data_IF_134152624730
#
_entry.id   IF_134152624730
#
_cell.length_a   1.000
_cell.length_b   1.000
_cell.length_c   1.000
_cell.angle_alpha   90.00
_cell.angle_beta   90.00
_cell.angle_gamma   90.00
#
_symmetry.space_group_name_H-M   'P 1'
#
loop_
_entity.id
_entity.type
_entity.pdbx_description
1 polymer ?
#
# COMPACT_ATOMS: atom_id res chain seq x y z
N UNK A 1 -1.69 -33.56 9.22
CA UNK A 1 -2.55 -32.23 9.80
C UNK A 1 -1.59 -31.33 10.23
N UNK A 2 -1.79 -30.40 9.13
CA UNK A 2 -1.33 -28.92 9.73
C UNK A 2 -1.38 -28.42 11.00
N UNK A 3 -1.13 -27.56 11.65
CA UNK A 3 -0.99 -27.36 13.23
C UNK A 3 -1.00 -26.08 13.09
N UNK A 4 -2.14 -25.64 13.50
CA UNK A 4 -2.71 -24.16 13.52
C UNK A 4 -1.96 -23.45 14.06
N UNK A 5 -0.50 -23.62 15.46
CA UNK A 5 0.40 -22.95 16.11
C UNK A 5 1.24 -22.52 15.44
N UNK A 6 2.11 -23.70 13.85
CA UNK A 6 2.65 -23.26 13.12
C UNK A 6 2.78 -22.16 12.24
N UNK A 7 1.27 -21.96 11.47
CA UNK A 7 0.80 -20.62 11.06
C UNK A 7 1.11 -19.32 11.81
N UNK A 8 1.24 -19.66 13.45
CA UNK A 8 1.73 -18.30 14.33
C UNK A 8 3.30 -18.38 14.48
N UNK A 9 4.12 -19.61 13.61
CA UNK A 9 5.35 -19.66 13.98
C UNK A 9 5.98 -18.19 13.17
N UNK A 10 4.92 -17.14 11.90
CA UNK A 10 5.51 -16.19 11.52
C UNK A 10 4.96 -15.58 12.38
N UNK A 11 5.43 -15.14 13.80
CA UNK A 11 5.52 -14.47 14.60
C UNK A 11 5.97 -12.96 14.04
N UNK A 12 5.51 -12.05 13.65
CA UNK A 12 5.17 -10.64 13.20
C UNK A 12 6.32 -10.00 13.26
N UNK A 13 6.31 -10.61 11.99
CA UNK A 13 8.05 -10.03 10.58
C UNK A 13 7.48 -9.16 9.82
N UNK A 14 6.45 -7.70 10.32
CA UNK A 14 5.72 -7.15 8.94
C UNK A 14 6.52 -6.57 7.76
N UNK A 15 7.79 -6.40 8.06
CA UNK A 15 8.64 -6.54 7.11
C UNK A 15 8.38 -7.58 6.02
N UNK A 16 8.22 -9.14 6.20
CA UNK A 16 8.22 -9.79 4.94
C UNK A 16 7.04 -9.53 4.45
N UNK A 17 5.86 -9.45 5.35
CA UNK A 17 4.35 -8.97 4.12
C UNK A 17 5.20 -8.04 3.24
N UNK A 18 5.58 -6.81 3.67
CA UNK A 18 5.52 -5.50 2.75
C UNK A 18 6.68 -5.58 1.60
N UNK A 19 7.62 -6.19 2.14
CA UNK A 19 8.47 -6.94 0.72
C UNK A 19 7.71 -7.67 -0.25
N UNK A 20 6.61 -8.42 0.44
CA UNK A 20 6.13 -9.49 -0.46
C UNK A 20 5.14 -8.58 -1.56
N UNK A 21 4.25 -7.40 -0.66
CA UNK A 21 3.64 -6.17 -1.91
C UNK A 21 4.57 -5.43 -2.04
N UNK A 22 5.81 -4.93 -2.09
CA UNK A 22 6.31 -4.17 -2.55
C UNK A 22 6.99 -5.43 -4.33
N UNK A 23 7.21 -6.85 -3.68
CA UNK A 23 7.49 -7.56 -4.90
C UNK A 23 6.20 -8.16 -5.73
N UNK A 24 4.80 -7.52 -5.32
CA UNK A 24 3.73 -7.38 -6.26
C UNK A 24 3.65 -6.47 -6.67
N UNK A 25 3.65 -5.46 -5.91
CA UNK A 25 3.55 -3.95 -7.11
C UNK A 25 3.98 -4.01 -8.38
N UNK A 26 5.75 -4.64 -7.98
CA UNK A 26 6.52 -4.36 -9.07
C UNK A 26 6.48 -5.42 -10.00
N UNK A 27 5.90 -6.60 -9.58
CA UNK A 27 5.57 -7.30 -10.75
C UNK A 27 4.60 -7.21 -11.83
N UNK A 28 3.61 -6.59 -10.98
CA UNK A 28 2.09 -5.91 -11.95
C UNK A 28 2.85 -4.43 -12.29
N UNK A 29 3.58 -4.03 -11.80
CA UNK A 29 3.98 -2.52 -12.61
C UNK A 29 4.90 -3.21 -14.12
N UNK A 30 5.96 -4.44 -14.20
CA UNK A 30 6.29 -4.68 -15.39
C UNK A 30 5.18 -5.31 -16.59
N UNK A 31 4.25 -6.23 -15.53
CA UNK A 31 3.12 -6.63 -16.69
C UNK A 31 3.11 -5.35 -17.43
N UNK A 32 2.35 -4.45 -16.86
CA UNK A 32 1.28 -3.13 -17.51
C UNK A 32 2.72 -2.61 -18.36
N UNK A 33 4.35 -2.32 -18.23
CA UNK A 33 4.49 -1.86 -18.63
C UNK A 33 5.08 -2.62 -19.95
N UNK A 34 5.46 -4.24 -20.06
CA UNK A 34 5.46 -5.14 -20.90
C UNK A 34 4.35 -5.53 -22.22
N UNK A 35 3.38 -5.31 -21.86
CA UNK A 35 2.20 -5.36 -22.67
C UNK A 35 1.42 -3.88 -22.59
N UNK A 36 1.91 -3.13 -22.57
CA UNK A 36 1.45 -1.49 -22.81
C UNK A 36 0.41 -1.54 -22.49
N UNK A 37 -0.74 -2.09 -21.10
CA UNK A 37 -1.86 -1.87 -20.73
C UNK A 37 -1.87 -0.54 -19.39
N UNK A 38 -1.33 0.35 -19.76
CA UNK A 38 -0.95 1.62 -18.85
C UNK A 38 -2.12 2.54 -18.43
N UNK A 39 -3.12 2.36 -17.98
CA UNK A 39 -4.59 3.17 -17.89
C UNK A 39 -4.38 4.60 -16.83
N UNK A 40 -4.53 5.79 -17.43
CA UNK A 40 -4.18 6.89 -16.40
C UNK A 40 -5.55 7.07 -15.58
N UNK A 41 -5.05 7.75 -14.37
CA UNK A 41 -6.14 8.73 -13.71
C UNK A 41 -5.71 10.19 -14.26
N UNK A 42 -6.56 10.75 -14.26
CA UNK A 42 -6.82 12.80 -14.68
C UNK A 42 -7.29 13.06 -13.45
N UNK A 43 -6.76 13.48 -12.62
CA UNK A 43 -6.97 14.30 -11.03
C UNK A 43 -7.09 15.90 -12.01
N UNK A 44 -8.10 16.22 -11.71
CA UNK A 44 -8.55 17.61 -12.32
C UNK A 44 -8.74 18.36 -10.86
N UNK A 45 -7.81 19.20 -10.99
CA UNK A 45 -7.60 20.43 -9.70
C UNK A 45 -7.85 21.78 -10.22
N UNK A 46 -8.45 22.43 -10.24
CA UNK A 46 -9.13 23.27 -10.33
C UNK A 46 -8.45 23.64 -12.00
N UNK A 47 -7.80 24.78 -12.44
CA UNK A 47 -7.43 24.90 -14.26
C UNK A 47 -5.95 24.07 -14.36
N UNK A 48 -5.64 23.25 -13.45
CA UNK A 48 -4.47 22.24 -13.44
C UNK A 48 -5.18 20.32 -13.98
N UNK A 49 -4.46 19.71 -14.85
CA UNK A 49 -4.79 18.22 -15.01
C UNK A 49 -3.71 18.04 -14.55
N UNK A 50 -3.35 17.13 -13.70
CA UNK A 50 -2.52 15.69 -13.17
C UNK A 50 -2.97 14.57 -14.14
N UNK A 51 -2.21 14.16 -14.74
CA UNK A 51 -2.40 12.36 -15.37
C UNK A 51 -1.38 11.57 -14.72
N UNK A 52 -1.74 10.91 -13.80
CA UNK A 52 -0.85 9.69 -13.00
C UNK A 52 -1.42 8.47 -13.61
N UNK A 53 -0.45 7.72 -14.39
CA UNK A 53 -0.61 6.23 -14.39
C UNK A 53 -0.73 5.19 -13.55
N UNK A 54 -1.59 4.10 -13.81
CA UNK A 54 -1.74 3.01 -12.58
C UNK A 54 -0.36 2.56 -12.39
N UNK A 55 0.72 2.23 -14.01
CA UNK A 55 2.16 2.00 -13.39
C UNK A 55 2.72 3.11 -12.86
N UNK A 56 2.93 4.06 -12.15
CA UNK A 56 3.62 5.21 -12.17
C UNK A 56 3.02 4.71 -10.26
N UNK A 57 1.80 4.56 -9.98
CA UNK A 57 1.49 4.19 -9.00
C UNK A 57 1.61 3.19 -8.38
N UNK A 58 1.02 2.26 -8.76
CA UNK A 58 2.24 0.99 -8.40
C UNK A 58 3.67 1.29 -8.05
N UNK A 59 4.47 1.74 -9.08
CA UNK A 59 5.76 1.61 -8.89
C UNK A 59 6.01 2.79 -7.38
N UNK A 60 5.50 3.72 -7.16
CA UNK A 60 5.68 4.77 -6.30
C UNK A 60 5.03 3.39 -4.44
N UNK A 61 4.04 2.80 -4.76
CA UNK A 61 3.41 2.34 -3.83
C UNK A 61 4.55 0.88 -3.87
N UNK A 62 5.19 0.52 -4.47
CA UNK A 62 6.48 -0.60 -4.55
C UNK A 62 7.87 -0.13 -3.71
N UNK A 63 7.94 1.01 -4.14
CA UNK A 63 9.16 1.89 -3.47
C UNK A 63 8.65 2.11 -1.88
N UNK A 64 7.89 2.54 -1.48
CA UNK A 64 6.50 2.79 -0.30
C UNK A 64 6.85 2.43 0.52
N UNK A 65 6.21 0.54 -0.23
CA UNK A 65 6.66 -0.80 0.98
C UNK A 65 7.27 -0.96 1.05
N UNK A 66 8.62 -0.51 0.19
CA UNK A 66 10.03 -1.41 0.55
C UNK A 66 10.54 -0.86 1.43
N UNK A 67 10.41 0.81 1.59
CA UNK A 67 11.09 1.50 2.97
C UNK A 67 10.27 1.71 4.14
N UNK A 68 8.98 1.08 4.12
CA UNK A 68 8.56 0.92 5.45
C UNK A 68 9.17 -0.59 5.62
N UNK A 69 9.12 -1.63 4.75
CA UNK A 69 9.84 -2.86 5.30
C UNK A 69 10.98 -2.96 5.78
N UNK A 70 11.77 -1.85 5.24
CA UNK A 70 13.10 -1.86 5.70
C UNK A 70 12.96 -1.23 7.04
N UNK A 71 12.36 -0.39 7.42
CA UNK A 71 12.26 0.19 8.44
C UNK A 71 11.62 -0.67 9.77
N UNK A 72 10.56 -1.59 9.66
CA UNK A 72 10.88 -3.18 10.43
C UNK A 72 11.54 -3.78 10.83
N UNK A 73 12.13 -3.78 9.22
CA UNK A 73 13.40 -4.92 9.31
C UNK A 73 14.79 -4.49 10.28
N UNK A 74 15.12 -2.67 10.03
CA UNK A 74 15.87 -2.63 11.14
C UNK A 74 15.30 -2.46 12.29
N UNK A 75 14.11 -2.29 12.94
CA UNK A 75 13.84 -2.65 14.29
C UNK A 75 14.36 -3.74 14.50
N UNK A 76 13.72 -4.67 13.79
CA UNK A 76 14.17 -6.64 14.49
C UNK A 76 15.74 -6.31 14.42
N UNK A 77 16.35 -5.90 13.28
CA UNK A 77 17.94 -6.29 13.27
C UNK A 77 18.59 -5.29 14.33
N UNK A 78 18.16 -4.45 14.69
CA UNK A 78 18.56 -3.46 16.25
C UNK A 78 17.44 -4.04 17.12
N UNK A 79 17.37 -5.37 17.49
CA UNK A 79 16.57 -5.68 18.44
C UNK A 79 15.88 -4.63 19.56
N UNK A 80 15.18 -3.79 18.74
CA UNK A 80 14.09 -2.43 19.07
C UNK A 80 13.00 -3.72 19.17
N UNK A 81 11.83 -3.33 20.31
CA UNK A 81 10.51 -3.88 20.66
C UNK A 81 9.91 -3.30 19.55
N UNK A 82 8.90 -4.37 18.65
CA UNK A 82 7.97 -4.15 17.90
C UNK A 82 6.44 -4.58 18.36
N UNK A 83 5.65 -3.63 18.45
CA UNK A 83 4.43 -3.49 18.90
C UNK A 83 3.54 -4.64 18.20
N UNK A 84 3.13 -5.63 18.07
CA UNK A 84 2.26 -6.80 17.45
C UNK A 84 0.81 -5.71 16.98
N UNK A 85 0.44 -5.07 17.67
CA UNK A 85 -0.89 -4.51 17.39
C UNK A 85 -0.90 -3.15 16.52
N UNK A 86 0.14 -2.31 16.64
CA UNK A 86 0.44 -1.03 15.50
C UNK A 86 0.97 -2.02 14.50
N UNK A 87 1.82 -2.63 14.37
CA UNK A 87 2.82 -3.30 13.02
C UNK A 87 0.94 -4.03 12.31
N UNK A 88 0.33 -4.28 12.86
CA UNK A 88 -0.59 -5.23 11.93
C UNK A 88 -1.98 -4.09 11.66
N UNK A 89 -1.69 -2.95 12.66
CA UNK A 89 -3.00 -1.96 12.42
C UNK A 89 -2.24 -1.27 10.84
N UNK A 90 -1.40 -1.39 11.23
CA UNK A 90 -0.60 -0.20 9.82
C UNK A 90 -0.32 -1.29 8.19
N UNK A 91 -0.05 -2.52 8.83
CA UNK A 91 -0.07 -3.47 7.16
C UNK A 91 -1.53 -3.46 6.79
N UNK A 92 -2.42 -3.97 8.05
CA UNK A 92 -4.02 -4.22 7.33
C UNK A 92 -4.58 -3.04 6.76
N UNK A 93 -4.06 -1.37 7.49
CA UNK A 93 -4.61 -0.52 6.66
C UNK A 93 -4.33 0.10 5.73
N UNK A 94 -3.02 0.08 5.47
CA UNK A 94 -2.17 -0.13 4.19
C UNK A 94 -2.66 -0.94 3.17
N UNK A 95 -3.35 -2.23 3.24
CA UNK A 95 -4.19 -3.08 2.74
C UNK A 95 -5.07 -2.77 1.61
N UNK A 96 -5.92 -2.18 2.86
CA UNK A 96 -7.12 -1.76 2.24
C UNK A 96 -7.15 -1.10 1.85
N UNK A 97 -6.02 0.26 2.40
CA UNK A 97 -6.46 1.33 1.46
C UNK A 97 -5.82 1.17 -0.36
N UNK A 98 -4.97 0.60 -0.37
CA UNK A 98 -4.47 0.41 -1.91
C UNK A 98 -5.54 -0.55 -2.53
N UNK A 99 -6.38 -1.28 -1.79
CA UNK A 99 -7.41 -2.23 -2.75
C UNK A 99 -8.04 -1.72 -3.01
N UNK A 100 -8.75 -0.37 -1.67
CA UNK A 100 -9.55 0.38 -2.26
C UNK A 100 -9.26 1.12 -3.81
N UNK A 101 -7.89 2.03 -3.35
CA UNK A 101 -7.45 2.76 -4.42
C UNK A 101 -7.24 1.95 -6.02
N UNK A 102 -6.96 1.15 -5.89
CA UNK A 102 -7.03 -0.10 -7.15
C UNK A 102 -8.20 -0.78 -7.43
N UNK A 103 -9.20 -0.79 -6.82
CA UNK A 103 -10.48 -1.36 -7.27
C UNK A 103 -10.84 -0.07 -8.05
N UNK A 104 -11.45 0.99 -8.00
CA UNK A 104 -11.58 1.96 -8.44
C UNK A 104 -10.89 1.83 -10.42
N UNK A 105 -9.80 1.79 -10.14
CA UNK A 105 -8.64 1.82 -11.04
C UNK A 105 -9.25 0.13 -12.46
N UNK A 106 -9.82 -0.81 -12.05
CA UNK A 106 -10.25 -1.89 -12.37
C UNK A 106 -11.44 -1.94 -13.18
N UNK A 107 -12.16 -1.24 -12.58
CA UNK A 107 -13.71 -0.64 -12.97
C UNK A 107 -13.93 -0.08 -14.04
N UNK A 108 -12.93 1.19 -14.01
CA UNK A 108 -12.80 1.90 -15.45
C UNK A 108 -12.68 1.49 -16.59
N UNK A 109 -11.27 0.35 -16.47
CA UNK A 109 -11.17 -0.71 -17.28
C UNK A 109 -12.29 -1.14 -18.32
N UNK A 110 -13.15 -1.91 -17.30
CA UNK A 110 -14.01 -2.96 -18.09
C UNK A 110 -15.10 -2.16 -18.78
N UNK A 111 -15.76 -1.22 -18.25
CA UNK A 111 -16.82 -0.31 -18.77
C UNK A 111 -16.52 0.70 -19.96
N UNK A 112 -15.23 1.00 -20.05
CA UNK A 112 -14.95 2.09 -21.59
C UNK A 112 -13.69 1.89 -21.88
N UNK A 113 -13.30 1.11 -22.79
CA UNK A 113 -11.86 1.44 -23.59
C UNK A 113 -11.27 2.27 -23.92
N UNK A 114 -12.22 3.23 -23.76
CA UNK A 114 -11.62 4.79 -24.88
C UNK A 114 -12.15 6.01 -23.70
N UNK A 115 -12.53 5.77 -22.73
CA UNK A 115 -13.11 6.90 -22.19
C UNK A 115 -12.28 7.68 -21.01
N UNK A 116 -12.04 9.01 -21.21
CA UNK A 116 -10.80 9.62 -19.88
C UNK A 116 -11.28 9.47 -18.87
N UNK A 117 -11.14 9.35 -17.38
CA UNK A 117 -11.33 8.92 -16.31
C UNK A 117 -12.96 9.86 -15.34
N UNK A 118 -13.03 10.92 -15.97
CA UNK A 118 -14.08 12.05 -15.64
C UNK A 118 -15.35 11.69 -16.01
N UNK A 119 -15.53 10.86 -17.26
CA UNK A 119 -16.43 10.45 -18.48
C UNK A 119 -17.76 8.78 -17.79
N UNK A 120 -16.36 8.79 -16.81
CA UNK A 120 -17.15 7.32 -16.29
C UNK A 120 -17.56 7.37 -14.74
N UNK A 121 -19.36 7.89 -14.92
CA UNK A 121 -19.40 7.87 -13.33
C UNK A 121 -20.14 6.80 -12.54
N UNK A 122 -19.50 5.56 -12.90
CA UNK A 122 -20.03 4.22 -12.32
C UNK A 122 -19.81 4.04 -11.09
N UNK A 123 -18.90 4.90 -10.87
CA UNK A 123 -18.53 4.47 -9.57
C UNK A 123 -17.75 5.97 -8.85
N UNK A 124 -18.51 5.82 -7.49
CA UNK A 124 -18.50 7.10 -6.64
C UNK A 124 -16.94 7.28 -5.86
N UNK A 125 -16.42 8.43 -6.79
CA UNK A 125 -15.31 8.73 -6.44
C UNK A 125 -14.96 8.93 -5.12
N UNK A 126 -16.22 8.71 -4.28
CA UNK A 126 -15.64 8.53 -2.59
C UNK A 126 -14.78 6.89 -1.98
N UNK A 127 -14.66 6.25 -2.99
CA UNK A 127 -14.17 4.96 -2.22
C UNK A 127 -12.40 5.48 -2.67
N UNK A 128 -11.96 6.37 -3.87
CA UNK A 128 -10.82 6.34 -4.10
C UNK A 128 -10.43 7.47 -2.69
N UNK A 129 -11.44 8.42 -2.59
CA UNK A 129 -10.90 9.61 -1.33
C UNK A 129 -10.63 8.85 -0.05
N UNK A 130 -11.74 7.94 0.23
CA UNK A 130 -11.40 6.59 1.41
C UNK A 130 -10.30 6.09 1.57
N UNK A 131 -10.08 5.65 0.52
CA UNK A 131 -8.61 4.73 0.36
C UNK A 131 -7.36 5.88 0.51
N UNK A 132 -7.65 7.02 -0.04
CA UNK A 132 -6.01 7.62 0.43
C UNK A 132 -6.16 7.89 1.98
N UNK A 133 -7.58 8.40 2.06
CA UNK A 133 -7.36 8.81 3.70
C UNK A 133 -6.81 7.76 4.24
N UNK A 134 -7.34 6.46 4.34
CA UNK A 134 -7.24 5.20 5.07
C UNK A 134 -5.24 5.30 4.75
N UNK A 135 -4.51 5.30 3.40
CA UNK A 135 -3.47 5.42 3.78
C UNK A 135 -2.87 6.54 4.14
N UNK A 136 -2.67 7.67 4.59
CA UNK A 136 -2.70 8.40 5.24
C UNK A 136 -2.14 8.11 6.93
N UNK A 137 -3.52 7.99 7.33
CA UNK A 137 -3.97 7.36 8.76
C UNK A 137 -2.83 6.14 8.98
N UNK A 138 -2.82 4.88 7.61
CA UNK A 138 -2.13 4.36 8.12
C UNK A 138 -0.17 4.47 8.19
N UNK A 139 0.18 5.56 7.13
CA UNK A 139 1.54 6.05 7.75
C UNK A 139 1.73 6.91 8.69
N UNK A 140 0.76 7.75 9.55
CA UNK A 140 0.97 8.57 10.53
C UNK A 140 1.29 7.06 11.94
N UNK A 141 -0.16 6.08 11.62
CA UNK A 141 0.63 4.83 12.31
C UNK A 141 1.34 4.61 12.08
N UNK A 142 2.28 4.17 11.53
CA UNK A 142 3.65 3.65 10.77
C UNK A 142 4.84 4.51 11.67
N UNK A 143 4.69 5.94 11.13
CA UNK A 143 5.70 6.49 11.91
C UNK A 143 5.51 6.82 13.30
N UNK A 144 4.17 6.89 13.76
CA UNK A 144 4.18 6.94 15.62
C UNK A 144 4.53 5.75 16.27
N UNK A 145 4.64 4.50 15.53
CA UNK A 145 5.52 2.92 15.38
C UNK A 145 6.77 3.41 15.64
N UNK A 146 6.97 3.86 14.84
CA UNK A 146 9.08 4.04 14.92
C UNK A 146 9.37 4.84 15.71
N UNK A 147 8.65 5.75 16.19
CA UNK A 147 8.99 7.01 16.96
C UNK A 147 8.94 5.85 18.80
N UNK A 148 8.13 5.41 18.77
CA UNK A 148 7.75 4.92 19.93
C UNK A 148 9.05 3.46 20.21
N UNK A 149 8.81 3.18 19.00
CA UNK A 149 10.06 1.79 18.83
C UNK A 149 11.42 2.32 19.43
N UNK A 150 11.64 3.23 18.80
CA UNK A 150 13.32 3.84 18.90
C UNK A 150 13.55 4.37 20.21
N UNK A 151 12.49 5.39 20.41
CA UNK A 151 12.57 5.99 22.42
C UNK A 151 12.42 5.59 23.41
N UNK A 152 11.92 4.27 23.15
CA UNK A 152 11.57 3.42 24.05
C UNK A 152 12.38 2.39 24.60
N UNK A 153 12.70 3.01 26.18
CA UNK A 153 14.03 1.94 26.53
C UNK A 153 14.01 0.72 26.35
N UNK A 154 14.93 -0.21 25.63
CA UNK A 154 15.11 -1.67 25.87
C UNK A 154 14.68 -1.90 27.71
N UNK A 155 13.83 -2.99 28.08
CA UNK A 155 14.03 -3.61 29.15
C UNK A 155 14.58 -4.70 29.54
N UNK A 156 15.48 -4.67 29.85
CA UNK A 156 16.64 -5.77 30.20
C UNK A 156 15.89 -6.81 30.41
#
# INVERSE_FOLDING_TARGET
MLNIKNICSLKEKPHIILWFFTALCFVIYLLNYFFNDDSTIDISYYDTYYVLSKSSLLQVLGYWFFVCGMGYFLLNFYNKRIFSWLSRIHVWMSLLAITLILLEYSNVNFLSSTKRFYEITVYSETLNYLGILLFIIAQIIYFFHMLLSIFKKQQP
#
